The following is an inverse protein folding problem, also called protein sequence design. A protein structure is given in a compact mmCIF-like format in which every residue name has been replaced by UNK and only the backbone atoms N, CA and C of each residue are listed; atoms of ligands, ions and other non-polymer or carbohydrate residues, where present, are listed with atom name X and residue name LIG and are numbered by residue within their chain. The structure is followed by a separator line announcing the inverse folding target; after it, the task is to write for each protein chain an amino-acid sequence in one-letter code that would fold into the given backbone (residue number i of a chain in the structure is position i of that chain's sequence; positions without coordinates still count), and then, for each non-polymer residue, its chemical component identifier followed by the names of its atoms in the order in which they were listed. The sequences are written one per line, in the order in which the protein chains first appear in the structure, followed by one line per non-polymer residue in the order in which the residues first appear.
data_IF_921766232118
#
_entry.id   IF_921766232118
#
_cell.length_a   1.000
_cell.length_b   1.000
_cell.length_c   1.000
_cell.angle_alpha   90.00
_cell.angle_beta   90.00
_cell.angle_gamma   90.00
#
_symmetry.space_group_name_H-M   'P 1'
#
loop_
_entity.id
_entity.type
_entity.pdbx_description
1 polymer ?
#
# COMPACT_ATOMS: atom_id res chain seq x y z
N UNK A 1 -5.87 30.84 21.96
CA UNK A 1 -5.24 30.72 20.82
C UNK A 1 -4.15 30.41 21.61
N UNK A 2 -4.10 28.52 21.38
CA UNK A 2 -2.23 28.18 21.43
C UNK A 2 -1.89 28.04 20.37
N UNK A 3 -0.75 28.44 19.94
CA UNK A 3 -0.12 28.04 18.56
C UNK A 3 0.63 26.83 18.81
N UNK A 4 -0.70 26.26 17.78
CA UNK A 4 -0.47 24.60 17.73
C UNK A 4 0.81 24.31 16.42
N UNK A 5 1.41 24.64 16.25
CA UNK A 5 2.31 25.13 15.50
C UNK A 5 4.00 24.19 15.69
N UNK A 6 3.53 23.80 17.10
CA UNK A 6 4.88 22.92 17.14
C UNK A 6 4.92 21.58 18.09
N UNK A 7 3.71 20.85 17.54
CA UNK A 7 3.43 19.87 18.29
C UNK A 7 3.18 18.80 17.13
N UNK A 8 3.29 16.99 17.50
CA UNK A 8 3.38 16.28 16.40
C UNK A 8 1.94 15.70 16.49
N UNK A 9 1.19 15.51 15.86
CA UNK A 9 -0.09 14.99 15.28
C UNK A 9 -0.07 13.44 14.47
N UNK A 10 -0.25 12.35 15.42
CA UNK A 10 0.04 10.98 15.03
C UNK A 10 -1.52 9.79 15.26
N UNK A 11 -1.51 9.25 14.28
CA UNK A 11 -3.04 8.14 14.70
C UNK A 11 -3.14 7.45 15.67
N UNK A 12 -1.04 6.98 16.16
CA UNK A 12 -1.20 6.09 16.88
C UNK A 12 -1.12 6.66 18.38
N UNK A 13 -1.18 8.15 18.80
CA UNK A 13 -1.24 8.86 19.71
C UNK A 13 -2.81 8.74 20.29
N UNK A 14 -3.56 8.27 19.50
CA UNK A 14 -5.26 8.19 20.32
C UNK A 14 -4.55 6.37 20.77
N UNK A 15 -3.85 6.69 21.80
CA UNK A 15 -4.37 5.72 22.71
C UNK A 15 -5.60 4.90 23.57
N UNK A 16 -6.55 5.51 23.28
CA UNK A 16 -7.88 5.20 23.76
C UNK A 16 -9.14 5.00 22.45
N UNK A 17 -7.81 4.73 21.30
CA UNK A 17 -8.98 4.54 20.48
C UNK A 17 -10.47 4.91 20.19
N UNK A 18 -9.91 6.54 20.72
CA UNK A 18 -11.25 7.42 20.82
C UNK A 18 -12.17 7.81 19.29
N UNK A 19 -11.19 7.80 18.42
CA UNK A 19 -11.15 8.04 16.94
C UNK A 19 -11.37 6.75 16.25
N UNK A 20 -10.35 5.49 16.42
CA UNK A 20 -10.27 4.62 16.17
C UNK A 20 -11.38 3.78 15.56
N UNK A 21 -11.61 3.43 14.47
CA UNK A 21 -12.85 2.75 13.72
C UNK A 21 -12.22 1.48 12.62
N UNK A 22 -12.39 0.00 13.04
CA UNK A 22 -12.55 -0.55 12.17
C UNK A 22 -13.44 -1.62 11.36
N UNK A 23 -13.55 -1.61 9.79
CA UNK A 23 -14.61 -2.66 10.24
C UNK A 23 -14.15 -3.03 8.30
N UNK A 24 -14.80 -4.06 8.19
CA UNK A 24 -14.35 -5.18 6.84
C UNK A 24 -15.76 -4.20 6.29
N UNK A 25 -15.93 -3.51 5.06
CA UNK A 25 -16.78 -3.29 4.21
C UNK A 25 -17.09 -4.29 3.12
N UNK A 26 -16.27 -5.35 2.82
CA UNK A 26 -16.52 -6.25 1.79
C UNK A 26 -16.18 -7.37 2.11
N UNK A 27 -16.43 -8.94 1.83
CA UNK A 27 -15.22 -10.16 2.31
C UNK A 27 -16.24 -11.08 0.71
N UNK A 28 -15.35 -12.00 0.17
CA UNK A 28 -15.75 -12.98 -0.76
C UNK A 28 -14.30 -13.54 -1.21
N UNK A 29 -14.37 -14.49 -1.80
CA UNK A 29 -13.41 -14.95 -2.23
C UNK A 29 -12.37 -14.73 -3.33
N UNK A 30 -12.81 -13.83 -3.81
CA UNK A 30 -11.72 -12.97 -4.63
C UNK A 30 -11.13 -11.40 -4.14
N UNK A 31 -11.69 -11.43 -3.20
CA UNK A 31 -11.01 -9.99 -2.19
C UNK A 31 -11.87 -9.90 -0.88
N UNK A 32 -10.74 -9.50 0.25
CA UNK A 32 -11.44 -8.51 1.16
C UNK A 32 -10.86 -7.22 0.93
N UNK A 33 -12.08 -6.46 1.96
CA UNK A 33 -11.68 -4.35 1.90
C UNK A 33 -11.86 -4.48 2.80
N UNK A 34 -11.08 -4.16 3.75
CA UNK A 34 -10.97 -3.42 4.77
C UNK A 34 -10.98 -1.89 5.18
N UNK A 35 -11.82 -1.22 5.64
CA UNK A 35 -11.69 0.60 6.40
C UNK A 35 -11.43 0.29 7.17
N UNK A 36 -10.19 1.39 7.74
CA UNK A 36 -9.59 1.93 9.00
C UNK A 36 -9.71 3.52 8.41
N UNK A 37 -10.43 4.24 9.82
CA UNK A 37 -10.99 5.26 10.22
C UNK A 37 -10.57 5.48 11.45
N UNK A 38 -9.51 7.12 11.46
CA UNK A 38 -8.95 7.65 12.42
C UNK A 38 -8.44 8.91 12.59
N UNK A 39 -8.34 9.45 13.56
CA UNK A 39 -8.26 10.94 13.48
C UNK A 39 -6.47 11.22 14.34
N UNK A 40 -5.20 11.80 13.40
CA UNK A 40 -4.43 12.42 14.00
C UNK A 40 -4.17 13.28 15.21
N UNK A 41 -4.21 12.92 16.53
CA UNK A 41 -4.18 13.40 17.41
C UNK A 41 -3.07 13.49 18.14
N UNK A 42 -2.49 14.82 19.13
CA UNK A 42 -1.68 14.97 20.36
C UNK A 42 -1.82 13.64 21.04
N UNK A 43 -0.48 13.92 22.49
CA UNK A 43 -0.86 12.91 22.97
C UNK A 43 -2.06 13.74 24.26
N UNK A 44 -2.30 15.03 24.19
CA UNK A 44 -3.79 15.36 24.78
C UNK A 44 -4.63 15.08 24.49
N UNK A 45 -5.03 13.95 23.75
CA UNK A 45 -5.90 13.60 22.56
C UNK A 45 -6.72 14.97 22.11
N UNK A 46 -5.99 16.06 21.50
CA UNK A 46 -6.05 16.96 20.68
C UNK A 46 -6.25 16.24 18.86
N UNK A 47 -7.13 17.15 18.51
CA UNK A 47 -7.17 17.65 16.81
C UNK A 47 -6.58 17.93 16.05
N UNK A 48 -6.09 18.50 15.18
CA UNK A 48 -5.33 19.82 14.64
C UNK A 48 -6.23 20.33 13.82
N UNK A 49 -6.04 21.86 13.77
CA UNK A 49 -6.99 22.10 12.77
C UNK A 49 -8.55 22.38 13.04
N UNK A 50 -9.22 21.83 14.12
CA UNK A 50 -10.44 22.40 14.53
C UNK A 50 -11.33 23.53 13.93
N UNK A 51 -10.59 24.90 14.32
CA UNK A 51 -10.23 26.15 14.04
C UNK A 51 -11.08 26.50 12.52
N UNK A 52 -10.47 25.51 11.67
CA UNK A 52 -10.12 26.38 10.35
C UNK A 52 -11.31 25.25 9.75
N UNK A 53 -12.45 24.44 10.32
CA UNK A 53 -13.76 24.14 9.64
C UNK A 53 -14.08 22.94 9.43
N UNK A 54 -15.01 22.00 9.44
CA UNK A 54 -15.49 21.11 8.66
C UNK A 54 -15.07 20.38 7.31
N UNK A 55 -14.32 19.54 7.52
CA UNK A 55 -13.31 18.93 6.33
C UNK A 55 -13.90 17.49 5.51
N UNK A 56 -13.96 16.62 6.98
CA UNK A 56 -15.08 15.55 6.71
C UNK A 56 -16.26 15.01 7.17
N UNK A 57 -16.65 13.95 6.46
CA UNK A 57 -18.48 13.84 7.05
C UNK A 57 -18.57 13.73 8.59
N UNK A 58 -17.51 13.22 9.41
CA UNK A 58 -17.65 13.02 11.00
C UNK A 58 -17.22 13.84 11.61
N UNK A 59 -16.45 15.58 11.48
CA UNK A 59 -16.49 16.35 12.14
C UNK A 59 -15.09 17.50 11.58
N UNK A 60 -14.86 18.47 13.02
CA UNK A 60 -13.67 19.42 12.32
C UNK A 60 -12.36 18.91 12.27
N UNK A 61 -11.61 19.46 12.11
CA UNK A 61 -9.92 18.80 12.24
C UNK A 61 -9.72 17.75 10.92
N UNK A 62 -8.41 17.53 11.81
CA UNK A 62 -7.72 16.73 10.26
C UNK A 62 -8.20 15.08 10.89
N UNK A 63 -8.74 14.50 9.73
CA UNK A 63 -8.71 12.72 9.94
C UNK A 63 -8.38 12.01 8.93
N UNK A 64 -8.14 10.55 9.15
CA UNK A 64 -7.97 9.65 8.25
C UNK A 64 -8.91 8.80 7.52
N UNK A 65 -9.15 8.08 6.68
CA UNK A 65 -10.01 7.32 6.30
C UNK A 65 -8.33 5.95 5.48
N UNK A 66 -8.42 5.09 5.44
CA UNK A 66 -7.44 3.97 5.05
C UNK A 66 -8.64 2.63 4.24
N UNK A 67 -8.54 2.48 3.36
CA UNK A 67 -8.66 1.47 2.77
C UNK A 67 -7.87 -0.07 2.14
N UNK A 68 -8.10 -1.03 2.83
CA UNK A 68 -6.90 -2.23 2.25
C UNK A 68 -7.72 -3.04 1.55
N UNK A 69 -7.46 -2.85 0.47
CA UNK A 69 -7.71 -4.02 -0.92
C UNK A 69 -7.35 -5.20 -1.03
N UNK A 70 -7.73 -6.54 -0.17
CA UNK A 70 -6.82 -7.46 0.37
C UNK A 70 -7.09 -8.68 -0.82
N UNK A 71 -6.50 -9.27 -1.71
CA UNK A 71 -6.20 -10.35 -2.28
C UNK A 71 -5.76 -12.15 -2.46
N UNK A 72 -6.16 -13.06 -2.98
CA UNK A 72 -6.07 -14.39 -2.11
C UNK A 72 -4.41 -14.66 -1.96
N UNK A 73 -3.44 -13.85 -2.89
CA UNK A 73 -2.24 -14.28 -2.39
C UNK A 73 -1.72 -13.45 -1.79
N UNK A 74 -2.25 -12.65 -0.90
CA UNK A 74 -1.84 -11.57 0.39
C UNK A 74 -1.36 -10.52 -0.39
N UNK A 75 -1.06 -10.06 -1.32
CA UNK A 75 -1.11 -8.74 -2.01
C UNK A 75 -2.31 -8.17 -1.79
N UNK A 76 -2.29 -6.64 -0.74
CA UNK A 76 -2.93 -5.70 -1.11
C UNK A 76 -2.92 -4.46 -1.05
N UNK A 77 -3.57 -3.60 -1.74
CA UNK A 77 -3.54 -2.07 -1.58
C UNK A 77 -3.59 -1.13 -0.22
N UNK A 78 -3.13 -0.21 0.01
CA UNK A 78 -3.49 0.52 0.96
C UNK A 78 -3.67 1.81 0.42
N UNK A 79 -5.06 2.65 0.64
CA UNK A 79 -5.28 3.80 0.10
C UNK A 79 -5.30 4.82 1.21
N UNK A 80 -4.29 5.28 1.19
CA UNK A 80 -4.54 6.56 2.48
C UNK A 80 -5.50 7.69 2.16
N UNK A 81 -6.19 8.08 2.75
CA UNK A 81 -7.01 9.48 2.54
C UNK A 81 -7.07 10.53 3.36
N UNK A 82 -6.23 11.47 3.92
CA UNK A 82 -6.30 12.61 5.26
C UNK A 82 -6.83 13.35 4.30
N UNK A 83 -7.93 14.07 5.21
CA UNK A 83 -9.15 14.71 5.10
C UNK A 83 -8.43 16.20 5.93
N UNK A 84 -8.57 17.04 5.65
CA UNK A 84 -7.90 18.06 6.31
C UNK A 84 -8.08 19.57 5.85
N UNK A 85 -8.56 20.82 6.17
CA UNK A 85 -9.00 22.11 5.66
C UNK A 85 -7.37 22.35 5.28
N UNK A 86 -6.47 22.21 5.73
CA UNK A 86 -4.98 22.23 5.32
C UNK A 86 -4.63 21.70 3.86
N UNK A 87 -5.34 20.38 3.42
CA UNK A 87 -5.11 19.80 2.42
C UNK A 87 -4.48 20.37 1.03
N UNK A 88 -5.44 21.16 0.44
CA UNK A 88 -4.49 22.20 -0.62
C UNK A 88 -3.73 22.85 -0.65
N UNK A 89 -3.07 23.06 0.69
CA UNK A 89 -1.46 23.38 0.80
C UNK A 89 -0.53 22.79 1.85
N UNK A 90 -0.95 20.86 2.03
CA UNK A 90 -0.11 20.49 1.94
C UNK A 90 0.72 19.50 1.34
N UNK A 91 1.81 19.65 1.62
CA UNK A 91 2.61 18.26 0.84
C UNK A 91 2.99 17.32 1.34
N UNK A 92 3.59 16.05 0.90
CA UNK A 92 3.91 14.75 1.70
C UNK A 92 5.40 14.90 2.54
N UNK A 93 5.50 14.45 3.34
CA UNK A 93 6.77 14.62 4.17
C UNK A 93 7.81 13.98 3.47
N UNK A 94 8.81 15.24 3.77
CA UNK A 94 10.38 14.95 3.30
C UNK A 94 10.96 15.56 4.22
N UNK A 95 12.71 15.43 3.79
CA UNK A 95 13.67 15.24 4.27
C UNK A 95 13.77 17.10 4.59
N UNK A 96 13.28 17.55 3.48
CA UNK A 96 13.55 19.67 3.69
C UNK A 96 12.55 19.78 3.80
N UNK A 97 11.92 20.50 5.27
CA UNK A 97 10.95 20.94 5.83
C UNK A 97 10.79 22.29 5.54
N UNK A 98 10.91 22.81 4.36
CA UNK A 98 10.61 23.96 3.80
C UNK A 98 9.38 24.41 3.87
N UNK A 99 8.43 23.59 3.51
CA UNK A 99 6.93 23.86 3.70
C UNK A 99 6.34 23.88 5.09
N UNK A 100 4.88 24.51 4.93
CA UNK A 100 4.38 24.60 6.51
C UNK A 100 3.86 23.63 7.16
N UNK A 101 2.83 22.86 6.17
CA UNK A 101 2.37 21.62 6.30
C UNK A 101 2.28 20.66 5.57
N UNK A 102 2.57 19.12 6.34
CA UNK A 102 3.00 18.19 6.08
C UNK A 102 2.41 16.64 6.48
N UNK A 103 2.14 15.90 5.77
CA UNK A 103 1.23 14.96 6.19
C UNK A 103 2.53 13.37 5.74
N UNK A 104 2.93 12.43 6.91
CA UNK A 104 3.74 11.46 6.66
C UNK A 104 2.21 10.31 6.91
N UNK A 105 2.15 9.16 5.67
CA UNK A 105 0.88 8.15 5.67
C UNK A 105 1.52 7.02 5.56
N UNK A 106 3.19 7.14 5.66
CA UNK A 106 3.51 5.53 5.46
C UNK A 106 4.89 5.29 6.19
N UNK A 107 4.99 4.74 7.11
CA UNK A 107 6.35 4.32 7.99
C UNK A 107 6.15 2.53 8.25
N UNK A 108 7.17 1.82 8.00
CA UNK A 108 7.14 0.71 8.40
C UNK A 108 7.75 0.57 9.69
N UNK A 109 6.59 0.03 10.67
CA UNK A 109 6.66 -0.40 12.01
C UNK A 109 7.25 -1.63 12.91
N UNK A 110 8.26 -1.44 12.67
CA UNK A 110 8.66 -2.91 13.18
C UNK A 110 8.65 -2.99 15.37
N UNK A 111 7.52 -2.35 15.47
CA UNK A 111 7.46 -2.72 16.83
C UNK A 111 7.77 -3.91 17.58
N UNK A 112 8.53 -4.53 18.33
CA UNK A 112 8.73 -5.61 18.87
C UNK A 112 8.19 -5.27 20.53
N UNK A 113 7.21 -5.12 20.62
CA UNK A 113 5.66 -5.17 21.37
C UNK A 113 6.07 -6.89 22.11
N UNK A 114 7.24 -7.42 21.73
CA UNK A 114 7.25 -9.17 22.06
C UNK A 114 6.96 -9.53 24.00
N UNK A 115 6.47 -10.45 23.89
CA UNK A 115 6.36 -11.15 25.01
C UNK A 115 7.27 -10.70 26.22
N UNK A 116 7.57 -10.64 27.39
CA UNK A 116 8.84 -10.12 28.19
C UNK A 116 9.56 -11.48 28.42
N UNK A 117 10.71 -11.51 27.67
CA UNK A 117 11.26 -12.52 27.24
C UNK A 117 11.89 -12.14 25.67
N UNK A 118 11.50 -11.94 24.59
CA UNK A 118 11.42 -11.47 23.60
C UNK A 118 11.99 -9.93 23.28
N UNK A 119 13.39 -9.93 24.25
CA UNK A 119 13.24 -8.50 23.96
C UNK A 119 14.11 -7.67 22.95
N UNK A 120 14.67 -8.80 21.86
CA UNK A 120 15.78 -8.00 21.04
C UNK A 120 15.17 -9.05 19.58
N UNK A 121 15.02 -7.53 18.51
CA UNK A 121 14.84 -7.84 17.19
C UNK A 121 15.48 -9.01 16.45
N UNK A 122 17.21 -8.94 17.17
CA UNK A 122 18.34 -9.90 16.17
C UNK A 122 16.80 -11.63 16.30
N UNK A 123 16.01 -11.32 17.44
CA UNK A 123 15.34 -13.06 17.17
C UNK A 123 14.43 -13.02 16.18
N UNK A 124 13.76 -11.98 15.34
CA UNK A 124 12.81 -11.61 14.49
C UNK A 124 13.12 -11.21 12.79
N UNK A 125 14.19 -10.52 13.44
CA UNK A 125 15.05 -10.05 11.70
C UNK A 125 16.43 -10.96 11.67
N UNK A 126 16.72 -11.01 10.17
CA UNK A 126 18.21 -11.28 9.80
C UNK A 126 18.81 -9.59 9.62
N UNK A 127 20.31 -10.22 9.88
CA UNK A 127 21.10 -8.77 10.90
C UNK A 127 21.70 -8.10 8.92
N UNK A 128 21.03 -8.93 7.93
CA UNK A 128 20.77 -7.95 6.72
C UNK A 128 19.30 -7.81 6.27
N UNK A 129 19.01 -6.67 7.13
CA UNK A 129 17.43 -6.64 7.48
C UNK A 129 16.68 -6.27 6.47
N UNK A 130 17.08 -5.95 4.88
CA UNK A 130 15.95 -5.60 4.07
C UNK A 130 16.90 -5.49 3.04
N UNK A 131 15.98 -5.62 1.83
CA UNK A 131 16.15 -5.89 0.82
C UNK A 131 15.85 -4.42 0.57
N UNK A 132 16.57 -3.58 -0.53
CA UNK A 132 16.10 -2.72 -1.14
C UNK A 132 15.68 -2.54 -2.42
N UNK A 133 14.75 -2.70 -3.36
CA UNK A 133 14.87 -3.34 -5.03
C UNK A 133 14.43 -1.72 -5.90
N UNK A 134 14.54 -1.75 -7.08
CA UNK A 134 14.56 -0.62 -8.12
C UNK A 134 13.64 -1.39 -9.46
N UNK A 135 13.09 -0.74 -10.27
CA UNK A 135 11.99 -0.81 -10.74
C UNK A 135 12.69 -1.92 -12.05
N UNK A 136 13.94 -1.21 -12.32
CA UNK A 136 14.91 -2.48 -13.27
C UNK A 136 15.61 -3.65 -12.98
N UNK A 137 14.99 -3.70 -11.66
CA UNK A 137 15.11 -5.32 -11.24
C UNK A 137 17.17 -5.20 -9.96
N UNK A 138 17.28 -4.23 -10.55
CA UNK A 138 18.68 -4.20 -9.13
C UNK A 138 18.09 -4.00 -7.81
N UNK A 139 18.92 -4.66 -6.82
CA UNK A 139 18.58 -5.00 -5.58
C UNK A 139 20.08 -4.71 -4.90
N UNK A 140 19.90 -4.12 -3.36
CA UNK A 140 20.80 -4.23 -2.79
C UNK A 140 19.94 -4.63 -1.17
N UNK A 141 20.91 -5.39 -0.64
CA UNK A 141 20.92 -5.73 0.97
C UNK A 141 21.78 -4.83 2.31
N UNK A 142 20.48 -4.86 2.64
CA UNK A 142 20.84 -3.30 3.79
C UNK A 142 21.37 -4.47 5.05
N UNK A 143 22.82 -4.28 5.80
CA UNK A 143 22.87 -4.39 6.99
C UNK A 143 22.62 -3.17 7.90
N UNK A 144 22.32 -3.63 9.23
CA UNK A 144 21.83 -2.94 10.43
C UNK A 144 23.40 -2.75 11.10
N UNK A 145 24.12 -3.77 10.96
CA UNK A 145 25.33 -4.13 11.86
C UNK A 145 26.57 -4.40 11.17
N UNK A 146 27.20 -3.22 11.02
CA UNK A 146 27.13 -2.09 11.54
C UNK A 146 26.39 -1.10 10.85
N UNK A 147 25.20 -0.49 11.84
CA UNK A 147 24.51 0.73 11.24
C UNK A 147 25.24 1.55 10.72
N UNK A 148 25.08 2.48 9.90
CA UNK A 148 25.25 3.53 8.91
C UNK A 148 25.97 4.19 9.75
N UNK A 149 25.07 5.03 10.28
CA UNK A 149 24.85 6.25 11.02
C UNK A 149 24.44 6.33 12.10
N UNK A 150 25.18 6.94 12.96
CA UNK A 150 24.68 6.87 14.59
C UNK A 150 24.07 9.07 14.39
N UNK A 151 23.52 9.46 15.36
CA UNK A 151 23.00 10.30 16.01
C UNK A 151 23.09 11.52 15.26
N UNK A 152 21.57 12.07 14.17
CA UNK A 152 21.41 13.33 13.78
C UNK A 152 22.31 13.77 12.46
N UNK A 153 23.37 12.77 12.24
CA UNK A 153 24.19 13.04 10.97
C UNK A 153 23.24 12.87 9.76
N UNK A 154 22.25 13.75 9.36
CA UNK A 154 21.56 13.62 7.97
C UNK A 154 22.22 13.41 6.94
N UNK A 155 23.31 13.99 6.79
CA UNK A 155 24.17 13.97 5.66
C UNK A 155 24.90 13.04 5.30
N UNK A 156 25.30 11.87 6.66
CA UNK A 156 25.98 10.99 6.48
C UNK A 156 24.58 9.56 6.20
N UNK A 157 23.78 9.68 6.63
CA UNK A 157 22.79 9.24 6.26
C UNK A 157 22.25 8.97 5.01
N UNK A 158 22.01 9.71 4.59
CA UNK A 158 22.11 10.34 3.00
C UNK A 158 23.24 9.24 1.95
N UNK A 159 24.56 9.57 2.43
CA UNK A 159 24.98 9.15 1.65
C UNK A 159 25.42 7.47 1.78
N UNK A 160 24.95 7.12 3.11
CA UNK A 160 24.66 5.88 3.39
C UNK A 160 23.47 5.12 2.54
N UNK A 161 22.74 5.86 2.15
CA UNK A 161 21.73 5.44 1.51
C UNK A 161 21.86 5.88 -0.16
N UNK A 162 22.43 6.43 -0.84
CA UNK A 162 22.81 7.13 -1.51
C UNK A 162 22.87 5.89 -2.73
N UNK A 163 23.20 4.66 -3.12
CA UNK A 163 23.09 3.70 -4.15
C UNK A 163 22.06 3.19 -3.98
N UNK A 164 20.89 3.06 -2.88
CA UNK A 164 19.85 2.61 -2.91
C UNK A 164 18.85 3.78 -3.66
N UNK A 165 19.18 5.30 -4.19
CA UNK A 165 18.79 5.97 -5.06
C UNK A 165 17.60 5.53 -5.86
N UNK A 166 16.57 5.30 -6.12
CA UNK A 166 15.44 5.58 -6.93
C UNK A 166 14.73 3.87 -6.61
N UNK A 167 15.15 3.06 -5.55
CA UNK A 167 14.42 2.01 -5.18
C UNK A 167 13.21 2.84 -4.34
N UNK A 168 11.89 1.69 -4.90
CA UNK A 168 10.91 2.25 -4.31
C UNK A 168 9.98 0.96 -3.58
N UNK A 169 10.99 0.14 -3.55
CA UNK A 169 10.46 -1.05 -2.92
C UNK A 169 11.28 -1.97 -1.56
N UNK A 170 10.33 -2.11 -0.48
CA UNK A 170 11.59 -2.72 0.73
C UNK A 170 10.70 -3.79 0.73
N UNK A 171 12.02 -5.22 1.05
CA UNK A 171 11.16 -6.21 1.49
C UNK A 171 11.89 -6.52 2.76
N UNK A 172 11.27 -7.10 4.12
CA UNK A 172 12.08 -6.80 5.27
C UNK A 172 12.21 -8.81 5.32
N UNK A 173 13.70 -8.36 5.78
CA UNK A 173 14.02 -10.38 5.89
C UNK A 173 14.12 -10.65 7.64
N UNK A 174 12.54 -10.92 7.69
CA UNK A 174 12.32 -11.17 8.67
C UNK A 174 12.75 -12.58 9.00
N UNK A 175 13.03 -13.63 9.98
CA UNK A 175 13.34 -14.97 10.20
C UNK A 175 11.79 -15.71 9.92
N UNK A 176 10.58 -14.97 9.95
CA UNK A 176 9.85 -16.00 9.41
C UNK A 176 9.68 -16.20 7.88
N UNK A 177 9.03 -17.47 7.52
CA UNK A 177 8.78 -18.27 6.45
C UNK A 177 8.35 -17.10 5.27
N UNK A 178 7.34 -16.24 6.08
CA UNK A 178 7.06 -15.58 4.95
C UNK A 178 7.62 -13.55 5.49
N UNK A 179 8.27 -13.27 4.17
CA UNK A 179 8.89 -11.57 4.39
C UNK A 179 7.89 -10.80 3.83
N UNK A 180 7.61 -9.48 4.61
CA UNK A 180 6.70 -8.90 4.25
C UNK A 180 7.31 -7.76 3.23
N UNK A 181 6.97 -7.32 2.03
CA UNK A 181 7.22 -6.26 1.04
C UNK A 181 5.89 -5.03 1.01
N UNK A 182 6.44 -3.63 0.85
CA UNK A 182 6.21 -2.65 0.82
C UNK A 182 5.92 -1.84 -0.72
N UNK A 183 6.03 -1.57 -1.69
CA UNK A 183 6.31 -0.99 -3.41
C UNK A 183 5.05 0.64 -2.83
N UNK A 184 6.17 1.37 -3.01
CA UNK A 184 5.98 2.80 -2.96
C UNK A 184 5.42 3.17 -4.63
N UNK A 185 5.16 4.25 -5.49
CA UNK A 185 5.15 4.41 -6.56
C UNK A 185 6.08 5.39 -7.25
N UNK A 186 6.94 5.13 -8.32
CA UNK A 186 7.70 5.92 -8.82
C UNK A 186 7.36 6.91 -9.15
N UNK A 187 8.68 8.24 -8.46
CA UNK A 187 8.44 9.45 -8.97
C UNK A 187 9.54 9.82 -10.23
N UNK A 188 9.46 10.58 -11.25
CA UNK A 188 9.76 10.59 -12.47
C UNK A 188 11.58 11.34 -12.07
N UNK A 189 12.12 11.72 -11.07
CA UNK A 189 13.45 12.25 -10.32
C UNK A 189 13.94 11.97 -9.14
N UNK A 190 13.35 11.28 -8.72
CA UNK A 190 14.40 10.46 -7.45
C UNK A 190 12.77 9.83 -6.38
N UNK A 191 13.50 8.52 -6.12
CA UNK A 191 12.81 7.77 -4.88
C UNK A 191 13.47 7.82 -3.82
N UNK A 192 13.30 7.80 -2.68
CA UNK A 192 13.96 7.89 -1.37
C UNK A 192 13.20 6.35 -0.60
N UNK A 193 13.86 6.08 -0.02
CA UNK A 193 13.63 5.13 1.04
C UNK A 193 14.35 5.76 2.25
N UNK A 194 13.68 6.63 2.89
CA UNK A 194 14.50 7.39 4.47
C UNK A 194 14.33 6.26 5.66
N UNK A 195 15.37 6.20 6.06
CA UNK A 195 15.29 5.88 7.92
C UNK A 195 15.98 7.19 8.26
N UNK A 196 15.02 6.92 9.77
CA UNK A 196 15.10 8.08 10.91
C UNK A 196 16.98 7.42 10.81
N UNK A 197 18.10 8.58 11.49
CA UNK A 197 19.21 8.30 12.48
C UNK A 197 18.77 7.94 13.54
N UNK A 198 19.72 6.96 13.89
CA UNK A 198 19.47 6.32 15.21
C UNK A 198 19.58 7.64 16.22
N UNK A 199 18.56 7.93 17.31
CA UNK A 199 17.90 9.34 17.97
C UNK A 199 18.70 8.33 19.34
N UNK A 200 19.16 6.91 19.72
CA UNK A 200 18.96 6.20 20.74
C UNK A 200 20.64 6.74 20.87
N UNK A 201 20.61 7.28 22.71
CA UNK A 201 21.43 7.19 23.19
C UNK A 201 23.40 7.03 23.05
N UNK A 202 24.09 6.70 23.39
CA UNK A 202 25.14 6.00 23.06
C UNK A 202 25.55 4.70 23.66
N UNK A 203 24.49 4.71 24.98
CA UNK A 203 24.48 3.62 25.78
C UNK A 203 23.10 2.57 24.95
N UNK A 204 22.91 2.84 24.15
CA UNK A 204 22.22 2.07 23.93
C UNK A 204 21.79 1.15 22.20
N UNK A 205 23.03 0.61 22.07
CA UNK A 205 22.73 0.18 20.36
C UNK A 205 21.45 -1.06 19.96
N UNK A 206 20.92 -1.15 20.79
CA UNK A 206 20.00 -2.07 20.93
C UNK A 206 18.81 -1.59 19.98
N UNK A 207 18.35 0.19 20.32
CA UNK A 207 17.17 0.98 19.50
C UNK A 207 17.52 1.16 18.38
N UNK A 208 18.28 0.55 17.40
CA UNK A 208 18.20 1.06 16.10
C UNK A 208 16.72 0.77 15.15
N UNK A 209 15.85 0.17 16.06
CA UNK A 209 14.18 -0.17 15.67
C UNK A 209 13.34 0.30 16.84
N UNK A 210 13.61 1.58 17.15
CA UNK A 210 13.00 1.88 18.56
C UNK A 210 11.95 2.68 17.69
N UNK A 211 10.24 2.40 18.22
CA UNK A 211 9.38 2.99 18.13
C UNK A 211 8.14 3.63 19.01
N UNK A 212 7.58 4.44 18.86
CA UNK A 212 6.83 4.78 19.82
C UNK A 212 5.39 3.88 20.55
N UNK A 213 5.06 4.20 21.69
CA UNK A 213 5.48 4.53 22.68
C UNK A 213 6.47 3.54 23.44
N UNK A 214 7.59 3.97 24.09
CA UNK A 214 8.23 2.89 25.05
C UNK A 214 7.61 2.96 26.37
N UNK A 215 6.47 1.88 26.42
CA UNK A 215 6.49 1.50 27.90
C UNK A 215 6.59 1.61 29.07
N UNK A 216 7.97 1.45 29.00
CA UNK A 216 9.08 0.52 30.27
C UNK A 216 9.93 1.90 30.88
N UNK A 217 9.89 3.11 30.13
CA UNK A 217 11.07 3.90 30.48
C UNK A 217 10.14 5.61 31.17
N UNK A 218 9.60 5.20 32.65
CA UNK A 218 9.05 6.61 33.13
C UNK A 218 9.76 7.43 33.32
N UNK A 219 9.59 8.36 32.27
CA UNK A 219 10.30 9.98 31.96
C UNK A 219 11.27 10.20 31.32
N UNK A 220 11.88 9.26 30.51
CA UNK A 220 12.49 9.56 29.02
C UNK A 220 11.43 9.64 28.14
N UNK A 221 10.95 10.65 27.52
CA UNK A 221 10.09 10.18 26.18
C UNK A 221 11.59 10.29 24.94
N UNK A 222 10.76 10.22 23.75
CA UNK A 222 11.33 10.41 22.80
C UNK A 222 12.78 9.08 22.36
N UNK A 223 12.77 8.32 22.29
CA UNK A 223 13.61 7.67 21.62
C UNK A 223 13.23 6.88 20.25
N UNK A 224 13.22 7.47 19.14
CA UNK A 224 13.02 7.21 17.77
C UNK A 224 14.06 6.58 17.25
N UNK A 225 13.71 5.60 16.99
CA UNK A 225 15.04 4.44 16.46
C UNK A 225 15.28 4.36 15.09
N UNK A 226 16.25 4.32 14.29
CA UNK A 226 16.63 3.75 12.67
C UNK A 226 15.75 3.28 11.94
N UNK A 227 16.08 2.06 11.23
CA UNK A 227 15.18 1.23 10.62
C UNK A 227 14.03 0.63 11.26
N UNK A 228 13.50 1.04 12.71
CA UNK A 228 12.35 1.17 13.21
C UNK A 228 11.23 1.92 12.53
N UNK A 229 11.66 2.79 11.87
CA UNK A 229 10.90 4.18 11.08
C UNK A 229 11.18 4.31 9.48
N UNK A 230 11.02 3.56 8.39
CA UNK A 230 11.17 3.26 7.40
C UNK A 230 9.76 3.71 6.30
N UNK A 231 10.58 5.14 5.99
CA UNK A 231 9.11 5.84 4.73
C UNK A 231 9.87 4.92 3.56
N UNK A 232 8.97 4.67 2.75
CA UNK A 232 9.08 4.25 1.52
C UNK A 232 8.58 5.66 0.88
N UNK A 233 9.32 6.66 0.70
CA UNK A 233 8.65 7.83 -0.31
C UNK A 233 9.44 7.60 -1.77
N UNK A 234 8.70 6.65 -2.34
CA UNK A 234 8.91 6.38 -3.73
C UNK A 234 7.99 7.80 -4.20
N UNK A 235 7.64 8.42 -3.52
CA UNK A 235 6.56 9.70 -3.53
C UNK A 235 7.01 10.70 -3.33
N UNK A 236 8.04 11.43 -3.30
CA UNK A 236 8.76 12.14 -2.36
C UNK A 236 8.67 13.80 -2.60
N UNK A 237 7.21 14.39 -3.68
CA UNK A 237 7.13 15.38 -3.78
C UNK A 237 5.64 15.43 -3.90
N UNK A 238 4.88 14.32 -4.55
CA UNK A 238 3.61 14.23 -4.80
C UNK A 238 2.32 13.52 -4.26
N UNK A 239 1.34 14.22 -3.93
CA UNK A 239 0.17 12.96 -3.59
C UNK A 239 -0.83 12.48 -5.01
N UNK A 240 -0.90 11.48 -4.90
CA UNK A 240 -2.05 10.29 -5.75
C UNK A 240 -2.71 10.94 -6.22
N UNK A 241 -3.86 11.94 -5.03
CA UNK A 241 -4.85 12.79 -5.33
C UNK A 241 -4.76 14.21 -4.24
N UNK A 242 -4.88 15.44 -5.06
CA UNK A 242 -5.26 16.23 -4.02
C UNK A 242 -5.82 17.29 -4.32
N UNK A 243 -7.20 17.36 -3.84
CA UNK A 243 -8.69 17.57 -4.15
C UNK A 243 -9.42 18.32 -3.09
N UNK A 244 -9.32 20.04 -2.96
CA UNK A 244 -9.93 20.62 -2.04
C UNK A 244 -9.46 20.56 -0.57
N UNK A 245 -10.80 19.67 0.18
CA UNK A 245 -9.76 19.93 1.28
C UNK A 245 -9.66 17.74 1.86
N UNK A 246 -8.80 17.17 0.65
CA UNK A 246 -8.36 15.65 1.25
C UNK A 246 -7.02 15.86 0.30
N UNK A 247 -6.04 15.05 0.62
CA UNK A 247 -5.05 14.18 0.15
C UNK A 247 -5.45 12.82 0.29
N UNK A 248 -4.48 11.87 -0.80
CA UNK A 248 -4.34 10.83 -0.85
C UNK A 248 -2.97 10.22 -1.31
N UNK A 249 -2.76 9.07 -0.98
CA UNK A 249 -1.49 8.00 -1.35
C UNK A 249 -1.96 6.93 -1.60
N UNK A 250 -0.97 5.85 -1.90
CA UNK A 250 -1.28 4.98 -2.27
C UNK A 250 -0.02 4.17 -2.18
N UNK A 251 -0.08 3.00 -1.51
CA UNK A 251 1.01 1.60 -1.46
C UNK A 251 0.24 0.55 -1.72
N UNK A 252 1.31 -0.71 -2.30
CA UNK A 252 1.08 -1.70 -2.41
C UNK A 252 2.02 -2.68 -1.64
N UNK A 253 1.36 -3.90 -0.91
CA UNK A 253 2.03 -4.41 0.22
C UNK A 253 2.19 -5.79 -0.25
N UNK A 254 2.60 -6.83 0.62
CA UNK A 254 2.05 -8.71 0.51
C UNK A 254 3.27 -9.15 1.41
N UNK A 255 3.61 -9.94 0.81
CA UNK A 255 4.36 -11.29 1.12
C UNK A 255 5.25 -11.67 0.04
N UNK A 256 6.49 -12.42 0.26
CA UNK A 256 6.97 -13.00 -0.22
C UNK A 256 7.75 -14.35 0.19
N UNK A 257 8.30 -15.43 -0.21
CA UNK A 257 7.97 -17.00 0.30
C UNK A 257 9.94 -17.43 -0.97
N UNK A 258 10.55 -16.78 -1.83
CA UNK A 258 11.97 -17.41 -2.40
C UNK A 258 12.74 -17.62 -1.49
N UNK A 259 13.67 -18.73 -1.81
CA UNK A 259 14.33 -19.32 -1.17
C UNK A 259 16.00 -18.40 -1.46
N UNK A 260 15.54 -16.95 -2.14
CA UNK A 260 16.91 -16.36 -2.11
C UNK A 260 16.38 -14.90 -2.16
N UNK A 261 17.48 -13.54 -2.26
CA UNK A 261 17.17 -12.46 -1.99
C UNK A 261 16.80 -11.83 -3.44
N UNK A 262 18.05 -12.40 -4.85
CA UNK A 262 17.57 -12.21 -5.95
C UNK A 262 16.11 -12.83 -6.58
N UNK A 263 15.13 -13.72 -5.72
CA UNK A 263 14.17 -14.33 -6.36
C UNK A 263 13.19 -13.86 -5.90
N UNK A 264 13.40 -13.13 -4.22
CA UNK A 264 12.38 -12.35 -3.58
C UNK A 264 12.45 -10.76 -4.62
N UNK A 265 13.52 -10.15 -5.17
CA UNK A 265 13.40 -8.69 -5.60
C UNK A 265 13.12 -9.09 -7.13
N UNK A 266 13.48 -10.20 -8.11
CA UNK A 266 12.69 -10.12 -9.27
C UNK A 266 11.13 -10.65 -9.07
N UNK A 267 10.61 -11.31 -7.78
CA UNK A 267 9.41 -11.67 -7.74
C UNK A 267 8.38 -10.03 -7.15
N UNK A 268 9.31 -9.29 -6.26
CA UNK A 268 8.28 -7.83 -5.88
C UNK A 268 8.58 -7.03 -7.07
N UNK A 269 9.62 -7.15 -8.02
CA UNK A 269 9.54 -6.62 -9.02
C UNK A 269 8.48 -6.28 -10.51
N UNK A 270 7.99 -8.13 -10.33
CA UNK A 270 7.31 -8.24 -11.40
C UNK A 270 5.82 -7.56 -10.47
N UNK A 271 5.38 -7.59 -9.61
CA UNK A 271 4.58 -7.24 -9.21
C UNK A 271 4.21 -5.67 -8.98
N UNK A 272 5.06 -5.40 -9.02
CA UNK A 272 5.42 -3.60 -9.07
C UNK A 272 5.01 -3.37 -10.20
N UNK A 273 5.65 -3.51 -11.52
CA UNK A 273 5.15 -3.47 -12.55
C UNK A 273 4.00 -3.45 -13.09
N UNK A 274 3.56 -4.97 -12.55
CA UNK A 274 1.74 -5.24 -12.85
C UNK A 274 1.09 -4.04 -12.18
N UNK A 275 1.50 -3.17 -11.18
CA UNK A 275 0.93 -2.74 -10.35
C UNK A 275 0.99 -1.11 -10.88
N UNK A 276 2.24 -0.84 -11.17
CA UNK A 276 2.67 0.92 -11.38
C UNK A 276 2.31 0.88 -12.85
N UNK A 277 2.53 -0.08 -13.65
CA UNK A 277 2.80 -0.43 -15.07
C UNK A 277 1.95 -1.05 -15.76
N UNK A 278 0.67 -1.28 -15.19
CA UNK A 278 -0.25 -2.53 -15.63
C UNK A 278 -0.58 -2.47 -16.94
N UNK A 279 -0.63 -3.48 -17.09
CA UNK A 279 -0.56 -4.20 -18.91
C UNK A 279 -1.81 -3.92 -19.37
N UNK A 280 -2.24 -3.27 -20.67
CA UNK A 280 -3.46 -2.87 -20.98
C UNK A 280 -4.33 -4.04 -21.11
N UNK A 281 -5.31 -3.35 -20.80
CA UNK A 281 -6.70 -4.40 -21.39
C UNK A 281 -7.93 -4.45 -22.42
N UNK A 282 -7.81 -4.73 -23.46
CA UNK A 282 -8.10 -5.07 -24.84
C UNK A 282 -9.31 -5.40 -24.51
N UNK A 283 -10.66 -4.95 -25.26
CA UNK A 283 -11.82 -5.51 -25.86
C UNK A 283 -11.82 -6.15 -27.19
N UNK A 284 -11.42 -7.62 -27.18
CA UNK A 284 -11.46 -8.14 -28.55
C UNK A 284 -12.72 -9.32 -28.75
N UNK A 285 -13.93 -9.26 -28.16
CA UNK A 285 -15.12 -9.59 -28.57
C UNK A 285 -16.00 -8.32 -29.42
N UNK A 286 -16.92 -9.20 -30.00
CA UNK A 286 -18.27 -8.58 -30.69
C UNK A 286 -18.71 -7.71 -30.07
N UNK A 287 -18.77 -7.91 -28.30
CA UNK A 287 -20.11 -7.40 -27.44
C UNK A 287 -19.49 -6.31 -26.48
N UNK A 288 -20.56 -5.09 -26.86
CA UNK A 288 -19.61 -4.02 -26.78
C UNK A 288 -19.56 -3.88 -25.07
N UNK A 289 -18.31 -3.61 -24.44
CA UNK A 289 -17.78 -3.44 -22.95
C UNK A 289 -17.05 -2.11 -23.12
N UNK A 290 -17.41 -0.97 -22.35
CA UNK A 290 -16.59 -0.21 -22.17
C UNK A 290 -15.24 -0.54 -21.09
N UNK A 291 -14.04 -0.32 -21.50
CA UNK A 291 -12.80 -0.65 -20.17
C UNK A 291 -12.61 0.66 -20.00
N UNK A 292 -12.97 1.16 -18.74
CA UNK A 292 -12.13 2.11 -18.22
C UNK A 292 -10.57 2.18 -17.32
N UNK A 293 -10.48 0.88 -18.11
CA UNK A 293 -8.56 0.80 -17.81
C UNK A 293 -7.85 0.00 -16.01
N UNK A 294 -7.19 0.41 -15.73
CA UNK A 294 -6.94 -0.03 -14.10
C UNK A 294 -6.69 0.85 -13.26
N UNK A 295 -7.54 0.44 -12.13
CA UNK A 295 -7.67 1.06 -11.21
C UNK A 295 -6.48 0.75 -10.13
N UNK A 296 -5.54 1.54 -9.90
CA UNK A 296 -4.69 1.26 -8.85
C UNK A 296 -4.64 1.03 -7.31
N UNK A 297 -5.75 1.91 -6.88
CA UNK A 297 -5.95 1.52 -5.55
C UNK A 297 -6.50 0.45 -5.48
N UNK A 298 -7.16 -0.35 -6.23
CA UNK A 298 -8.06 -1.66 -6.35
C UNK A 298 -7.08 -2.75 -6.55
N UNK A 299 -5.57 -2.40 -7.39
CA UNK A 299 -5.21 -2.74 -8.22
C UNK A 299 -6.24 -4.08 -9.41
N UNK A 300 -6.92 -3.40 -10.01
CA UNK A 300 -8.03 -4.20 -10.61
C UNK A 300 -8.42 -2.91 -11.85
N UNK A 301 -9.08 -4.10 -13.24
CA UNK A 301 -9.26 -3.78 -14.62
C UNK A 301 -10.90 -3.40 -14.25
N UNK A 302 -11.08 -2.44 -14.73
CA UNK A 302 -12.80 -1.84 -14.27
C UNK A 302 -13.25 -2.11 -15.92
N UNK A 303 -14.28 -3.13 -16.20
CA UNK A 303 -14.75 -3.65 -17.47
C UNK A 303 -16.56 -3.12 -16.87
N UNK A 304 -17.24 -2.17 -18.41
CA UNK A 304 -18.57 -2.02 -17.87
C UNK A 304 -19.55 -2.89 -19.09
N UNK A 305 -20.50 -3.74 -19.12
CA UNK A 305 -21.19 -3.98 -19.81
C UNK A 305 -22.42 -3.04 -20.41
N UNK A 306 -22.67 -2.29 -21.40
CA UNK A 306 -24.31 -1.50 -21.44
C UNK A 306 -25.35 -1.69 -21.68
N UNK A 307 -25.41 -2.43 -19.94
CA UNK A 307 -26.79 -2.84 -19.70
C UNK A 307 -26.69 -4.44 -19.04
N UNK A 308 -27.36 -5.02 -18.51
CA UNK A 308 -27.61 -6.33 -17.47
C UNK A 308 -28.07 -7.33 -18.73
N UNK A 309 -28.69 -6.49 -19.92
CA UNK A 309 -29.21 -7.47 -20.77
C UNK A 309 -28.34 -8.54 -21.63
N UNK A 310 -27.83 -9.35 -21.61
CA UNK A 310 -26.84 -10.40 -22.92
C UNK A 310 -25.98 -10.17 -23.36
N UNK A 311 -24.95 -10.51 -22.57
CA UNK A 311 -23.48 -10.79 -23.01
C UNK A 311 -23.19 -12.16 -21.99
N UNK A 312 -23.21 -13.39 -22.53
CA UNK A 312 -23.14 -14.37 -22.10
C UNK A 312 -21.38 -14.98 -22.41
N UNK A 313 -20.80 -14.06 -22.58
CA UNK A 313 -18.81 -13.96 -23.32
C UNK A 313 -18.58 -12.73 -23.28
N UNK A 314 -17.55 -12.10 -22.93
CA UNK A 314 -16.83 -10.97 -22.90
C UNK A 314 -15.28 -12.14 -23.25
N UNK A 315 -14.39 -11.34 -24.67
CA UNK A 315 -13.37 -12.07 -24.35
C UNK A 315 -12.17 -10.33 -24.18
N UNK A 316 -11.26 -10.74 -23.48
CA UNK A 316 -10.23 -9.73 -23.07
C UNK A 316 -8.64 -10.11 -23.85
N UNK A 317 -7.83 -9.36 -24.76
CA UNK A 317 -6.43 -9.40 -24.38
C UNK A 317 -6.02 -8.42 -23.60
N UNK A 318 -5.10 -8.66 -22.77
CA UNK A 318 -4.28 -7.87 -21.74
C UNK A 318 -2.95 -8.46 -22.68
N UNK A 319 -2.23 -7.15 -22.74
CA UNK A 319 -0.95 -6.95 -24.24
C UNK A 319 0.24 -7.33 -22.41
N UNK A 320 0.29 -8.32 -21.88
CA UNK A 320 1.50 -8.01 -20.94
C UNK A 320 2.70 -8.20 -21.13
N UNK A 321 3.46 -7.64 -21.12
CA UNK A 321 5.03 -7.78 -21.60
C UNK A 321 6.33 -7.71 -20.58
N UNK A 322 7.44 -7.87 -20.33
CA UNK A 322 8.50 -7.81 -19.65
C UNK A 322 8.18 -6.52 -18.99
N UNK A 323 7.94 -5.23 -19.53
CA UNK A 323 7.83 -4.38 -18.47
C UNK A 323 6.23 -3.87 -17.92
N UNK A 324 5.32 -4.69 -18.49
CA UNK A 324 4.12 -4.08 -18.08
C UNK A 324 3.80 -5.90 -17.81
N UNK A 325 4.48 -6.34 -16.87
CA UNK A 325 3.41 -7.99 -16.65
C UNK A 325 2.34 -8.31 -15.82
N UNK A 326 1.46 -8.92 -16.54
CA UNK A 326 0.43 -9.45 -15.91
C UNK A 326 0.90 -10.35 -14.06
N UNK A 327 0.61 -10.33 -13.11
CA UNK A 327 0.70 -10.89 -11.96
C UNK A 327 -0.50 -10.69 -11.41
N UNK A 328 -1.20 -12.11 -11.32
CA UNK A 328 -2.12 -12.21 -10.39
C UNK A 328 -3.57 -11.39 -10.69
N UNK A 329 -3.84 -10.85 -11.76
CA UNK A 329 -4.88 -9.65 -12.20
C UNK A 329 -6.17 -10.04 -11.50
N UNK A 330 -6.78 -9.15 -11.01
CA UNK A 330 -7.91 -8.87 -10.51
C UNK A 330 -9.33 -7.92 -11.87
N UNK A 331 -9.97 -8.50 -12.01
CA UNK A 331 -11.57 -7.79 -13.21
C UNK A 331 -12.18 -7.22 -12.39
N UNK A 332 -12.67 -5.91 -12.53
CA UNK A 332 -14.65 -6.26 -12.01
C UNK A 332 -14.90 -5.71 -12.99
N UNK A 333 -16.41 -6.77 -12.93
CA UNK A 333 -17.17 -6.76 -14.37
C UNK A 333 -18.17 -6.36 -13.95
N UNK A 334 -18.82 -4.97 -14.50
CA UNK A 334 -19.92 -4.87 -14.42
C UNK A 334 -21.24 -4.68 -14.78
N UNK A 335 -22.39 -4.49 -14.42
CA UNK A 335 -23.71 -5.50 -14.96
C UNK A 335 -23.42 -7.18 -15.13
N UNK A 336 -22.79 -8.01 -14.66
CA UNK A 336 -22.77 -9.35 -14.97
C UNK A 336 -23.71 -9.86 -14.30
N UNK A 337 -24.50 -9.47 -13.20
CA UNK A 337 -25.66 -10.10 -13.01
C UNK A 337 -25.17 -11.41 -11.67
N UNK A 338 -25.53 -12.60 -11.31
CA UNK A 338 -25.39 -13.24 -10.66
C UNK A 338 -25.13 -14.75 -11.21
N UNK A 339 -24.90 -14.85 -12.60
CA UNK A 339 -24.53 -16.27 -13.04
C UNK A 339 -23.08 -16.21 -12.94
N UNK A 340 -22.58 -17.84 -12.72
CA UNK A 340 -20.95 -18.45 -12.25
C UNK A 340 -20.38 -18.09 -13.81
N UNK A 341 -19.30 -17.99 -12.99
CA UNK A 341 -18.33 -17.35 -14.44
C UNK A 341 -17.84 -18.77 -14.96
N UNK A 342 -17.45 -18.81 -16.07
CA UNK A 342 -16.84 -19.51 -17.14
C UNK A 342 -15.44 -19.27 -17.16
N UNK A 343 -14.18 -19.41 -17.00
CA UNK A 343 -12.78 -18.42 -17.60
C UNK A 343 -11.90 -19.45 -18.01
N UNK A 344 -11.41 -18.71 -19.40
CA UNK A 344 -10.20 -19.79 -20.43
C UNK A 344 -8.86 -18.45 -20.30
N UNK A 345 -8.48 -19.19 -19.84
CA UNK A 345 -6.99 -18.42 -20.39
C UNK A 345 -6.46 -18.98 -21.95
N UNK A 346 -6.09 -18.29 -22.51
CA UNK A 346 -5.57 -18.84 -24.02
C UNK A 346 -6.30 -19.96 -24.31
N UNK A 347 -7.44 -20.26 -24.61
CA UNK A 347 -8.40 -21.29 -24.54
C UNK A 347 -8.45 -22.66 -23.82
N UNK A 348 -7.55 -22.55 -23.15
CA UNK A 348 -7.46 -23.37 -21.25
C UNK A 348 -8.44 -23.26 -20.52
N UNK A 349 -9.41 -24.03 -20.24
CA UNK A 349 -10.78 -23.79 -18.79
C UNK A 349 -9.55 -23.45 -17.34
N UNK A 350 -10.21 -22.81 -16.81
CA UNK A 350 -9.73 -22.71 -15.49
C UNK A 350 -10.33 -23.22 -14.13
N UNK A 351 -10.13 -23.87 -13.50
CA UNK A 351 -10.66 -24.45 -12.28
C UNK A 351 -11.15 -23.75 -11.08
N UNK A 352 -12.30 -23.01 -10.78
CA UNK A 352 -12.75 -22.22 -9.77
C UNK A 352 -11.77 -22.49 -8.85
N UNK A 353 -11.71 -21.39 -7.42
CA UNK A 353 -11.18 -22.30 -6.47
C UNK A 353 -9.39 -22.27 -6.31
N UNK A 354 -9.06 -23.52 -7.50
CA UNK A 354 -7.26 -23.23 -7.61
C UNK A 354 -6.74 -21.92 -8.58
N UNK A 355 -7.28 -21.87 -10.17
CA UNK A 355 -6.75 -21.29 -10.79
C UNK A 355 -7.99 -19.69 -10.94
N UNK A 356 -8.65 -19.30 -10.24
CA UNK A 356 -9.34 -18.55 -10.01
C UNK A 356 -10.63 -18.63 -9.18
N UNK A 357 -10.75 -17.04 -8.07
CA UNK A 357 -11.55 -16.56 -7.33
C UNK A 357 -12.37 -15.77 -7.85
N UNK A 358 -13.77 -15.74 -7.20
CA UNK A 358 -15.10 -14.64 -7.87
C UNK A 358 -15.44 -14.29 -6.42
N UNK A 359 -16.48 -12.97 -6.77
CA UNK A 359 -17.07 -12.20 -6.06
C UNK A 359 -18.35 -11.80 -6.13
N UNK A 360 -19.42 -11.34 -5.87
CA UNK A 360 -20.48 -10.82 -6.19
C UNK A 360 -20.81 -9.64 -5.92
N UNK A 361 -21.33 -8.04 -6.29
CA UNK A 361 -21.35 -6.81 -5.52
C UNK A 361 -22.86 -6.64 -6.05
N UNK A 362 -24.16 -6.08 -4.99
CA UNK A 362 -24.81 -5.90 -5.62
C UNK A 362 -24.81 -4.53 -5.73
N UNK A 363 -24.39 -3.82 -5.27
CA UNK A 363 -23.89 -2.31 -5.37
C UNK A 363 -22.39 -2.08 -5.43
N UNK A 364 -21.84 -1.13 -5.88
CA UNK A 364 -20.32 -0.87 -5.67
C UNK A 364 -20.39 0.79 -6.31
N UNK A 365 -20.14 1.33 -4.99
CA UNK A 365 -19.66 2.56 -5.05
C UNK A 365 -18.18 2.96 -6.16
N UNK A 366 -17.96 3.70 -7.19
CA UNK A 366 -17.22 3.40 -7.53
C UNK A 366 -16.12 4.93 -7.04
N UNK A 367 -14.89 5.07 -7.07
CA UNK A 367 -14.14 6.29 -6.73
C UNK A 367 -14.58 7.40 -7.71
N UNK A 368 -14.81 7.02 -8.35
CA UNK A 368 -15.26 8.40 -9.47
C UNK A 368 -16.29 8.87 -9.49
N UNK A 369 -17.45 8.39 -8.82
CA UNK A 369 -18.61 8.83 -8.63
C UNK A 369 -19.55 8.11 -9.53
N UNK A 370 -19.19 6.84 -10.19
CA UNK A 370 -20.47 6.30 -10.65
C UNK A 370 -20.82 5.06 -9.58
N UNK A 371 -21.97 4.68 -9.84
CA UNK A 371 -22.32 3.91 -9.12
C UNK A 371 -22.40 1.84 -10.09
N UNK A 372 -21.86 1.35 -9.47
CA UNK A 372 -22.11 0.00 -10.23
C UNK A 372 -22.86 -0.58 -9.67
N UNK A 373 -23.34 -2.05 -10.20
CA UNK A 373 -24.47 -2.58 -9.74
C UNK A 373 -24.23 -4.11 -10.54
N UNK A 374 -24.43 -5.28 -9.69
CA UNK A 374 -24.65 -6.25 -9.88
C UNK A 374 -22.97 -6.92 -10.63
N UNK A 375 -22.25 -6.70 -9.90
CA UNK A 375 -20.55 -6.42 -9.78
C UNK A 375 -20.21 -8.24 -9.83
N UNK A 376 -19.64 -8.54 -11.00
CA UNK A 376 -18.69 -9.63 -10.62
C UNK A 376 -17.14 -9.21 -10.15
N UNK A 377 -16.76 -9.77 -9.68
CA UNK A 377 -14.69 -9.69 -9.15
C UNK A 377 -14.43 -10.72 -9.64
N UNK A 378 -13.12 -10.63 -10.53
CA UNK A 378 -12.61 -12.25 -10.70
C UNK A 378 -11.14 -11.80 -10.17
N UNK A 379 -10.42 -12.75 -9.39
CA UNK A 379 -9.12 -12.70 -8.96
C UNK A 379 -8.42 -14.00 -9.64
N UNK A 380 -7.50 -13.85 -10.75
CA UNK A 380 -6.74 -15.12 -11.53
C UNK A 380 -5.60 -15.23 -10.93
N UNK A 381 -5.31 -16.29 -10.67
CA UNK A 381 -3.93 -17.05 -10.14
C UNK A 381 -3.28 -16.99 -11.04
N UNK A 382 -2.17 -16.62 -11.71
CA UNK A 382 -2.00 -16.35 -13.13
C UNK A 382 -0.73 -15.04 -13.05
N UNK A 383 0.68 -15.46 -13.98
CA UNK A 383 1.46 -14.56 -14.23
C UNK A 383 2.18 -14.39 -15.95
N UNK A 384 2.27 -13.25 -16.31
CA UNK A 384 2.69 -13.40 -17.59
C UNK A 384 3.25 -12.12 -18.03
N UNK A 385 4.65 -12.54 -19.08
CA UNK A 385 5.32 -11.58 -19.93
C UNK A 385 5.14 -11.56 -20.91
N UNK A 386 4.09 -12.27 -21.55
CA UNK A 386 3.54 -12.17 -22.79
C UNK A 386 1.96 -12.15 -22.90
N UNK A 387 1.55 -11.55 -23.82
CA UNK A 387 -0.25 -11.03 -24.01
C UNK A 387 -0.31 -12.51 -24.07
N UNK A 388 -1.57 -12.69 -23.34
CA UNK A 388 -2.77 -13.35 -22.90
C UNK A 388 -4.34 -13.20 -22.99
N UNK A 389 -4.79 -13.97 -23.65
CA UNK A 389 -6.47 -14.24 -23.71
C UNK A 389 -7.16 -14.64 -22.99
N UNK A 390 -7.95 -13.49 -22.51
CA UNK A 390 -8.93 -14.34 -20.92
C UNK A 390 -10.41 -14.11 -21.79
N UNK A 391 -11.06 -14.93 -21.59
CA UNK A 391 -12.51 -15.24 -21.49
C UNK A 391 -13.52 -15.69 -20.80
N UNK A 392 -14.01 -14.64 -20.78
CA UNK A 392 -15.42 -14.92 -19.58
C UNK A 392 -16.44 -15.17 -20.16
N UNK A 393 -16.87 -16.56 -19.36
CA UNK A 393 -18.61 -16.61 -19.59
C UNK A 393 -19.24 -16.61 -18.88
N UNK A 394 -20.78 -16.47 -19.05
CA UNK A 394 -21.63 -17.00 -18.19
C UNK A 394 -21.99 -17.90 -18.10
N UNK A 395 -21.93 -19.16 -16.75
CA UNK A 395 -22.43 -20.47 -17.34
C UNK A 395 -24.51 -20.01 -17.29
N UNK A 396 -24.83 -20.24 -18.08
CA UNK A 396 -26.02 -20.26 -18.49
C UNK A 396 -26.80 -21.37 -18.09
N UNK A 397 -28.07 -22.17 -17.51
CA UNK A 397 -28.50 -23.64 -17.96
C UNK A 397 -29.41 -23.51 -19.12
#
# INVERSE_FOLDING_TARGET
DHDISEEGFETTADGGNIFTRIWIESVNDARIVVRYRSAPVNFSNQLPHTQLGQVAPYGPGDHVDEWFTIYPDGTYTREVKVWSPVAAKSVPYTDDRIETFFFETQEFLFNNMGMEGERYLSDDLYTNAMNLVKMDGTYQVFSYDPYPVMQFEWEDLRSAFEPFENANMVILNTKSLLRPYTIGREHPTNNWISCYPNEASPKAPHHIFNEWPVDDIPGEGYIGGGLGHIVVTGDNNSWFKQEGTSVTKIYLSGYVNHTNDAGNAEYVKNVARSWLKAAELIETSSTPAEIYGYDMPQKAYLVDFAGVAVTSSVTFKLDASNTSPMVNPAILINNWGSALPIIEINNVHLNPGEDFKYGYYSILDAKDGRTWQKVLILWIQQSSTSPVTIKVKQNIP
#
